data_IF_716216354437
#
_entry.id   IF_716216354437
#
_cell.length_a   1.000
_cell.length_b   1.000
_cell.length_c   1.000
_cell.angle_alpha   90.00
_cell.angle_beta   90.00
_cell.angle_gamma   90.00
#
_symmetry.space_group_name_H-M   'P 1'
#
loop_
_entity.id
_entity.type
_entity.pdbx_description
1 polymer ?
#
# COMPACT_ATOMS: atom_id res chain seq x y z
N UNK A 1 16.20 -4.76 7.95
CA UNK A 1 16.22 -6.34 8.28
C UNK A 1 16.47 -7.08 6.94
N UNK A 2 17.31 -8.15 7.08
CA UNK A 2 17.56 -9.07 6.02
C UNK A 2 16.06 -9.63 5.75
N UNK A 3 15.08 -9.86 4.73
CA UNK A 3 14.23 -10.60 4.22
C UNK A 3 13.81 -11.66 5.12
N UNK A 4 14.81 -12.73 5.09
CA UNK A 4 15.38 -13.69 5.94
C UNK A 4 14.81 -13.63 7.49
N UNK A 5 15.36 -12.77 7.94
CA UNK A 5 15.38 -12.42 9.49
C UNK A 5 13.81 -12.08 9.68
N UNK A 6 13.08 -11.39 8.78
CA UNK A 6 11.65 -10.90 8.98
C UNK A 6 11.19 -11.67 8.99
N UNK A 7 11.51 -13.20 7.67
CA UNK A 7 10.26 -13.97 7.62
C UNK A 7 10.41 -15.18 9.10
N UNK A 8 11.86 -15.13 9.43
CA UNK A 8 11.69 -16.00 10.87
C UNK A 8 10.91 -15.18 12.16
N UNK A 9 10.92 -14.14 12.15
CA UNK A 9 10.41 -13.58 13.05
C UNK A 9 8.96 -14.09 12.89
N UNK A 10 8.41 -13.54 11.74
CA UNK A 10 6.84 -13.72 11.34
C UNK A 10 6.24 -14.72 11.36
N UNK A 11 7.11 -15.89 11.17
CA UNK A 11 6.63 -17.22 11.26
C UNK A 11 6.73 -17.74 12.74
N UNK A 12 7.58 -16.87 13.16
CA UNK A 12 7.81 -17.03 15.12
C UNK A 12 5.94 -17.02 15.55
N UNK A 13 5.63 -15.34 14.87
CA UNK A 13 4.90 -14.64 15.63
C UNK A 13 3.46 -15.35 15.07
N UNK A 14 3.39 -15.92 13.82
CA UNK A 14 2.01 -16.69 13.39
C UNK A 14 2.00 -17.93 14.38
N UNK A 15 2.85 -18.32 14.81
CA UNK A 15 2.67 -19.93 15.83
C UNK A 15 2.19 -19.16 17.33
N UNK A 16 2.63 -17.86 17.78
CA UNK A 16 2.02 -17.82 19.01
C UNK A 16 0.83 -17.18 18.38
N UNK A 17 0.42 -16.71 17.29
CA UNK A 17 -1.50 -16.31 17.11
C UNK A 17 -2.00 -17.60 16.71
N UNK A 18 -1.29 -18.57 16.38
CA UNK A 18 -2.03 -19.44 16.54
C UNK A 18 -2.46 -20.59 17.17
N UNK A 19 -1.73 -20.54 18.13
CA UNK A 19 -2.13 -21.29 19.63
C UNK A 19 -3.30 -21.00 20.24
N UNK A 20 -3.51 -19.62 19.96
CA UNK A 20 -5.01 -19.03 20.58
C UNK A 20 -5.57 -18.69 19.78
N UNK A 21 -5.57 -18.41 19.29
CA UNK A 21 -6.67 -18.18 17.78
C UNK A 21 -7.11 -19.30 16.47
N UNK A 22 -6.01 -20.02 16.55
CA UNK A 22 -5.97 -20.70 15.09
C UNK A 22 -5.61 -19.73 14.21
N UNK A 23 -6.17 -20.16 12.63
CA UNK A 23 -6.25 -19.71 11.69
C UNK A 23 -6.41 -18.29 11.52
N UNK A 24 -5.62 -17.26 10.89
CA UNK A 24 -5.73 -16.24 10.61
C UNK A 24 -5.60 -15.65 9.39
N UNK A 25 -6.16 -15.18 8.53
CA UNK A 25 -5.97 -14.57 7.13
C UNK A 25 -6.32 -13.71 6.87
N UNK A 26 -5.91 -12.75 6.24
CA UNK A 26 -5.97 -11.55 5.21
C UNK A 26 -6.17 -11.36 3.98
N UNK A 27 -7.20 -10.82 4.16
CA UNK A 27 -7.88 -10.03 2.69
C UNK A 27 -7.48 -8.41 2.02
N UNK A 28 -6.66 -8.47 1.05
CA UNK A 28 -5.45 -7.39 0.79
C UNK A 28 -5.61 -7.07 -0.57
N UNK A 29 -5.49 -6.18 -0.92
CA UNK A 29 -4.96 -5.05 -2.08
C UNK A 29 -4.04 -4.51 -2.79
N UNK A 30 -3.68 -5.06 -3.97
CA UNK A 30 -2.50 -4.10 -4.02
C UNK A 30 -2.66 -3.31 -5.66
N UNK A 31 -2.43 -2.10 -5.50
CA UNK A 31 -3.08 -1.27 -6.55
C UNK A 31 -2.16 -0.93 -7.35
N UNK A 32 -1.66 -1.04 -8.50
CA UNK A 32 -0.07 -0.79 -9.43
C UNK A 32 0.80 -1.90 -8.88
N UNK A 33 -0.12 -3.09 -9.48
CA UNK A 33 0.92 -4.07 -9.03
C UNK A 33 1.94 -4.86 -10.14
N UNK A 34 2.00 -3.32 -10.86
CA UNK A 34 3.16 -3.84 -11.70
C UNK A 34 4.59 -4.45 -11.46
N UNK A 35 4.90 -5.76 -11.86
CA UNK A 35 6.27 -6.60 -11.32
C UNK A 35 7.39 -5.45 -11.30
N UNK A 36 8.36 -5.39 -10.29
CA UNK A 36 9.69 -4.06 -9.97
C UNK A 36 10.35 -5.20 -9.73
N UNK A 37 11.62 -4.56 -10.45
CA UNK A 37 12.86 -5.68 -10.20
C UNK A 37 13.38 -5.94 -8.19
N UNK A 38 13.00 -4.45 -7.73
CA UNK A 38 12.97 -4.84 -6.44
C UNK A 38 11.19 -5.36 -6.11
N UNK A 39 11.44 -6.59 -5.99
CA UNK A 39 9.78 -7.23 -5.44
C UNK A 39 9.48 -6.86 -4.06
N UNK A 40 8.85 -5.91 -3.93
CA UNK A 40 8.29 -5.90 -2.35
C UNK A 40 7.60 -7.26 -1.94
N UNK A 41 8.34 -7.75 -1.24
CA UNK A 41 8.15 -9.24 -0.50
C UNK A 41 7.18 -9.42 0.12
N UNK A 42 6.18 -8.55 0.79
CA UNK A 42 5.92 -8.15 1.56
C UNK A 42 4.60 -8.85 1.61
N UNK A 43 3.76 -9.07 0.81
CA UNK A 43 2.41 -9.93 0.51
C UNK A 43 2.87 -11.22 0.11
N UNK A 44 4.01 -11.57 -0.46
CA UNK A 44 4.28 -12.97 -0.48
C UNK A 44 4.46 -13.75 0.67
N UNK A 45 5.42 -13.03 1.34
CA UNK A 45 5.30 -13.40 2.64
C UNK A 45 4.48 -13.39 3.69
N UNK A 46 3.72 -12.67 3.84
CA UNK A 46 2.26 -12.91 4.49
C UNK A 46 1.34 -14.19 4.18
N UNK A 47 1.39 -14.26 2.49
CA UNK A 47 0.87 -14.98 2.21
C UNK A 47 1.49 -16.96 2.41
N UNK A 48 2.65 -16.96 2.85
CA UNK A 48 3.19 -18.01 2.82
C UNK A 48 3.40 -18.06 4.23
N UNK A 49 3.09 -17.24 5.50
CA UNK A 49 2.91 -17.63 6.68
C UNK A 49 1.21 -17.82 7.01
N UNK A 50 0.69 -17.00 6.32
CA UNK A 50 -1.02 -16.76 6.39
C UNK A 50 -1.52 -17.32 4.97
N UNK A 51 -1.63 -19.03 4.75
CA UNK A 51 -1.86 -19.12 3.38
C UNK A 51 -3.49 -19.27 3.13
N UNK A 52 -4.36 -18.69 4.69
CA UNK A 52 -5.45 -18.50 4.48
C UNK A 52 -5.60 -17.20 3.33
N UNK A 53 -4.70 -16.52 3.18
CA UNK A 53 -5.13 -15.13 2.96
C UNK A 53 -5.18 -15.08 1.66
N UNK A 54 -5.42 -13.65 0.91
CA UNK A 54 -6.13 -13.62 -0.30
C UNK A 54 -5.31 -11.84 -0.68
N UNK A 55 -4.88 -12.09 -1.80
CA UNK A 55 -4.75 -10.78 -2.86
C UNK A 55 -5.25 -10.22 -3.92
N UNK A 56 -5.92 -9.68 -4.24
CA UNK A 56 -6.76 -8.46 -5.62
C UNK A 56 -5.68 -7.77 -5.54
N UNK A 57 -4.97 -7.74 -6.45
CA UNK A 57 -3.65 -7.40 -7.46
C UNK A 57 -4.55 -6.57 -8.56
N UNK A 58 -4.02 -5.21 -8.64
CA UNK A 58 -4.68 -4.46 -10.08
C UNK A 58 -3.82 -3.72 -11.19
N UNK A 59 -3.35 -4.65 -11.81
CA UNK A 59 -2.79 -3.83 -12.99
C UNK A 59 -3.53 -3.50 -14.47
N UNK A 60 -2.85 -2.64 -15.19
CA UNK A 60 -3.94 -2.34 -16.61
C UNK A 60 -3.40 -3.08 -17.74
N UNK A 61 -2.31 -3.81 -17.66
CA UNK A 61 -2.03 -4.37 -19.02
C UNK A 61 -2.96 -5.68 -18.51
N UNK A 62 -3.71 -6.00 -19.60
CA UNK A 62 -4.27 -7.23 -20.01
C UNK A 62 -3.54 -8.90 -19.84
N UNK A 63 -2.52 -8.30 -21.05
CA UNK A 63 -1.74 -9.13 -21.26
C UNK A 63 -0.73 -9.76 -20.39
N UNK A 64 -0.44 -9.04 -19.53
CA UNK A 64 0.55 -8.90 -18.34
C UNK A 64 0.10 -9.27 -17.33
N UNK A 65 -1.53 -9.37 -17.05
CA UNK A 65 -2.44 -9.78 -15.89
C UNK A 65 -2.60 -11.19 -16.42
N UNK A 66 -2.45 -11.69 -17.57
CA UNK A 66 -3.09 -12.78 -17.89
C UNK A 66 -1.67 -13.64 -17.53
N UNK A 67 -0.98 -13.45 -18.06
CA UNK A 67 0.66 -14.11 -17.88
C UNK A 67 0.75 -14.51 -16.25
N UNK A 68 0.84 -13.05 -15.58
CA UNK A 68 0.82 -13.20 -13.70
C UNK A 68 0.12 -14.17 -13.22
N UNK A 69 -1.18 -13.95 -13.54
CA UNK A 69 -2.16 -15.36 -13.12
C UNK A 69 -2.08 -16.33 -13.44
N UNK A 70 -0.94 -17.08 -14.69
CA UNK A 70 -1.10 -18.27 -14.98
C UNK A 70 0.23 -18.92 -13.86
N UNK A 71 0.92 -18.30 -13.44
CA UNK A 71 2.20 -18.27 -12.73
C UNK A 71 2.11 -18.07 -11.26
N UNK A 72 0.91 -17.08 -10.90
CA UNK A 72 0.76 -16.51 -9.62
C UNK A 72 0.60 -17.64 -8.46
N UNK A 73 1.14 -17.95 -7.29
CA UNK A 73 0.98 -18.23 -6.15
C UNK A 73 -1.01 -18.50 -5.54
N UNK A 74 -1.50 -18.98 -5.21
CA UNK A 74 -2.50 -19.33 -4.51
C UNK A 74 -2.71 -18.34 -3.69
N UNK A 75 -3.85 -17.81 -3.69
CA UNK A 75 -4.59 -16.52 -2.91
C UNK A 75 -4.14 -15.58 -3.64
N UNK A 76 -3.35 -15.11 -4.92
CA UNK A 76 -3.35 -14.45 -5.28
C UNK A 76 -3.92 -14.11 -6.90
N UNK A 77 -4.72 -12.90 -7.11
CA UNK A 77 -5.20 -12.90 -9.05
C UNK A 77 -5.00 -11.54 -8.77
N UNK A 78 -4.29 -11.29 -10.34
CA UNK A 78 -4.51 -10.05 -10.71
C UNK A 78 -5.80 -9.40 -11.64
N UNK A 79 -6.21 -8.11 -11.62
CA UNK A 79 -7.01 -7.69 -12.16
C UNK A 79 -7.10 -6.59 -13.50
N UNK A 80 -6.78 -6.71 -14.62
CA UNK A 80 -6.76 -5.51 -15.53
C UNK A 80 -7.71 -4.67 -15.47
N UNK A 81 -7.93 -3.77 -14.65
CA UNK A 81 -8.69 -3.05 -13.55
C UNK A 81 -8.49 -1.68 -13.71
N UNK A 82 -8.73 -0.49 -14.22
CA UNK A 82 -8.37 0.81 -13.64
C UNK A 82 -9.00 0.98 -12.13
N UNK A 83 -9.01 1.37 -11.22
CA UNK A 83 -9.50 1.91 -9.91
C UNK A 83 -9.37 3.40 -10.09
N UNK A 84 -10.54 3.96 -9.69
CA UNK A 84 -10.78 5.08 -9.49
C UNK A 84 -12.23 5.50 -8.46
N UNK A 85 -12.57 6.96 -8.96
CA UNK A 85 -13.02 7.35 -7.45
C UNK A 85 -14.88 7.28 -7.88
N UNK A 86 -15.26 6.51 -9.64
CA UNK A 86 -16.98 6.17 -10.26
C UNK A 86 -16.06 5.37 -10.99
N UNK A 87 -17.27 4.69 -11.73
CA UNK A 87 -17.41 4.02 -12.98
C UNK A 87 -17.38 4.95 -14.55
N UNK A 88 -16.34 5.09 -14.63
CA UNK A 88 -16.36 6.35 -15.51
C UNK A 88 -14.94 6.32 -16.52
N UNK A 89 -15.17 7.07 -17.74
CA UNK A 89 -13.93 7.11 -19.02
C UNK A 89 -13.53 7.90 -18.24
N UNK A 90 -11.86 7.55 -17.97
CA UNK A 90 -10.93 8.54 -18.20
C UNK A 90 -9.83 8.64 -19.07
N UNK A 91 -8.62 9.52 -19.36
CA UNK A 91 -7.51 9.45 -19.66
C UNK A 91 -6.53 9.14 -19.18
N UNK A 92 -5.89 7.75 -19.58
CA UNK A 92 -4.85 7.67 -18.78
C UNK A 92 -3.35 7.81 -19.97
N UNK A 93 -2.34 9.28 -18.69
CA UNK A 93 -1.61 9.69 -19.85
C UNK A 93 -0.19 8.48 -19.46
N UNK A 94 -0.01 7.68 -20.43
CA UNK A 94 1.60 6.90 -20.62
C UNK A 94 3.03 7.66 -20.58
N UNK A 95 3.25 7.38 -19.86
CA UNK A 95 4.53 8.65 -20.04
C UNK A 95 6.20 7.81 -20.27
N UNK A 96 7.42 8.25 -20.69
CA UNK A 96 8.21 7.14 -21.18
C UNK A 96 8.51 6.14 -20.50
N UNK A 97 8.27 6.23 -18.76
CA UNK A 97 8.42 4.98 -18.24
C UNK A 97 7.34 4.29 -17.77
N UNK A 98 6.50 3.19 -17.94
CA UNK A 98 4.74 2.76 -17.99
C UNK A 98 4.74 3.37 -16.23
N UNK A 99 5.40 2.66 -15.15
CA UNK A 99 5.43 2.74 -13.92
C UNK A 99 5.34 4.19 -13.42
N UNK A 100 5.56 5.33 -14.39
CA UNK A 100 5.19 6.39 -14.25
C UNK A 100 3.83 7.04 -15.00
N UNK A 101 2.83 6.31 -15.50
CA UNK A 101 1.86 6.54 -16.10
C UNK A 101 0.96 6.86 -14.97
N UNK A 102 -0.21 7.63 -15.35
CA UNK A 102 -0.92 8.29 -14.17
C UNK A 102 -2.61 8.63 -14.61
N UNK A 103 -3.50 8.89 -13.76
CA UNK A 103 -4.77 9.55 -14.65
C UNK A 103 -5.00 11.05 -14.27
N UNK A 104 -3.74 11.41 -13.83
CA UNK A 104 -3.41 13.12 -14.03
C UNK A 104 -2.34 13.16 -14.74
N UNK A 105 -2.48 14.56 -15.88
CA UNK A 105 -1.90 14.85 -16.88
C UNK A 105 -0.26 15.33 -16.43
N UNK A 106 0.88 14.72 -16.37
CA UNK A 106 2.20 15.25 -16.09
C UNK A 106 2.25 16.35 -16.40
N UNK A 107 3.15 17.46 -15.31
CA UNK A 107 3.38 18.71 -14.96
C UNK A 107 5.24 18.74 -16.10
N UNK A 108 4.91 18.74 -17.14
CA UNK A 108 5.78 18.62 -17.95
C UNK A 108 6.65 20.20 -17.88
N UNK A 109 6.49 21.40 -17.25
CA UNK A 109 7.19 22.91 -16.57
C UNK A 109 7.65 22.12 -15.70
N UNK A 110 7.00 21.36 -14.89
CA UNK A 110 7.76 21.12 -13.55
C UNK A 110 9.04 20.18 -13.53
N UNK A 111 8.77 18.78 -14.54
CA UNK A 111 9.51 17.39 -14.81
C UNK A 111 10.63 17.95 -15.09
N UNK A 112 10.88 18.43 -15.95
CA UNK A 112 11.89 19.27 -16.69
C UNK A 112 12.75 20.17 -16.30
N UNK A 113 12.26 20.43 -15.23
CA UNK A 113 13.57 21.20 -14.49
C UNK A 113 14.34 20.38 -13.04
N UNK A 114 14.14 18.78 -13.36
CA UNK A 114 14.89 17.70 -11.93
C UNK A 114 15.68 16.93 -13.31
N UNK A 115 16.47 16.48 -12.42
CA UNK A 115 16.92 15.17 -12.88
C UNK A 115 16.17 13.95 -12.67
N UNK A 116 16.95 13.14 -13.94
CA UNK A 116 15.91 11.83 -14.23
C UNK A 116 14.59 11.47 -13.85
N UNK A 117 13.55 13.00 -13.84
CA UNK A 117 12.29 12.95 -14.12
C UNK A 117 11.47 13.11 -15.70
N UNK A 118 12.69 13.28 -16.89
CA UNK A 118 12.27 12.81 -17.93
C UNK A 118 11.24 11.20 -17.95
N UNK A 119 11.76 10.72 -17.24
CA UNK A 119 10.66 9.35 -17.48
C UNK A 119 9.48 9.36 -17.04
N UNK A 120 9.03 10.32 -16.36
CA UNK A 120 7.58 10.91 -16.32
C UNK A 120 7.07 11.73 -17.13
N UNK A 121 7.83 11.93 -18.61
CA UNK A 121 7.04 13.12 -19.50
C UNK A 121 6.47 12.17 -20.41
N UNK A 122 5.34 12.70 -20.63
CA UNK A 122 3.78 12.12 -21.80
C UNK A 122 4.64 11.81 -22.97
N UNK A 123 4.21 10.48 -23.22
CA UNK A 123 4.14 9.49 -24.24
C UNK A 123 3.21 9.55 -25.24
N UNK A 124 2.09 8.94 -24.28
CA UNK A 124 0.92 8.98 -25.16
C UNK A 124 -0.24 9.21 -24.30
N UNK A 125 -1.76 9.21 -24.96
CA UNK A 125 -2.94 9.17 -24.15
C UNK A 125 -3.86 7.86 -24.41
N UNK A 126 -4.44 7.25 -22.99
CA UNK A 126 -4.99 6.33 -23.79
C UNK A 126 -6.40 6.29 -22.80
N UNK A 127 -7.79 6.42 -23.40
CA UNK A 127 -9.33 6.23 -22.90
C UNK A 127 -9.35 4.98 -22.07
N UNK A 128 -9.43 4.45 -20.64
CA UNK A 128 -9.34 3.73 -19.97
C UNK A 128 -10.97 3.94 -19.15
N UNK A 129 -11.37 2.82 -18.98
CA UNK A 129 -12.70 2.50 -17.93
C UNK A 129 -12.18 2.57 -16.41
N UNK A 130 -12.69 3.43 -15.96
CA UNK A 130 -12.28 3.63 -13.96
C UNK A 130 -13.52 3.09 -13.55
N UNK A 131 -12.97 2.17 -12.36
CA UNK A 131 -14.35 1.42 -11.50
C UNK A 131 -13.61 1.27 -9.84
N UNK A 132 -14.84 2.11 -9.20
CA UNK A 132 -14.64 2.68 -7.61
C UNK A 132 -14.41 1.11 -7.20
N UNK A 133 -13.67 1.46 -6.06
CA UNK A 133 -13.11 0.13 -5.28
C UNK A 133 -14.14 -0.27 -4.26
N UNK A 134 -15.33 0.23 -3.93
CA UNK A 134 -16.55 -0.50 -3.36
C UNK A 134 -16.95 -1.32 -4.31
N UNK A 135 -17.39 -0.79 -5.61
CA UNK A 135 -18.07 -1.58 -6.59
C UNK A 135 -17.36 -2.72 -6.94
N UNK A 136 -15.96 -2.59 -7.08
CA UNK A 136 -14.77 -3.71 -7.30
C UNK A 136 -15.50 -4.77 -6.70
N UNK A 137 -15.03 -4.21 -4.99
CA UNK A 137 -15.13 -5.54 -4.08
C UNK A 137 -16.42 -6.12 -3.92
N UNK A 138 -17.69 -5.27 -4.47
CA UNK A 138 -18.71 -5.97 -4.19
C UNK A 138 -19.06 -6.85 -5.16
N UNK A 139 -19.10 -6.58 -6.55
CA UNK A 139 -19.09 -7.45 -7.71
C UNK A 139 -18.28 -8.60 -7.66
N UNK A 140 -16.99 -8.34 -7.04
CA UNK A 140 -16.14 -9.55 -6.97
C UNK A 140 -15.39 -10.25 -5.76
N UNK A 141 -17.02 -10.06 -4.83
CA UNK A 141 -17.54 -10.49 -3.16
C UNK A 141 -15.89 -10.81 -2.71
N UNK A 142 -14.97 -9.99 -2.88
CA UNK A 142 -13.47 -9.77 -2.26
C UNK A 142 -14.06 -9.80 -0.74
N UNK A 143 -14.53 -9.54 0.14
CA UNK A 143 -15.00 -9.39 1.27
C UNK A 143 -14.47 -8.37 2.03
N UNK A 144 -14.49 -8.13 3.54
CA UNK A 144 -13.35 -7.16 4.07
C UNK A 144 -12.09 -7.14 3.96
N UNK A 145 -11.55 -6.08 3.07
CA UNK A 145 -10.09 -5.51 3.11
C UNK A 145 -9.66 -5.27 4.03
N UNK A 146 -8.68 -5.78 4.64
CA UNK A 146 -7.79 -5.80 5.79
C UNK A 146 -6.27 -5.03 5.39
N UNK A 147 -5.83 -4.87 4.21
CA UNK A 147 -4.85 -3.75 4.21
C UNK A 147 -5.00 -3.90 2.38
N UNK A 148 -4.75 -2.37 2.00
CA UNK A 148 -4.10 -1.55 0.99
C UNK A 148 -2.74 -0.95 1.22
N UNK A 149 -2.44 -1.41 -0.37
CA UNK A 149 -1.16 -1.33 -1.06
C UNK A 149 -1.25 -0.36 -2.14
N UNK A 150 -1.21 0.59 -2.22
CA UNK A 150 -1.47 1.32 -3.75
C UNK A 150 -0.67 2.95 -3.77
N UNK A 151 0.17 2.06 -5.21
CA UNK A 151 1.02 3.05 -5.69
C UNK A 151 0.37 3.57 -7.58
N UNK A 152 -0.17 4.21 -7.93
CA UNK A 152 -0.65 4.65 -9.30
C UNK A 152 -0.34 6.33 -9.76
N UNK A 153 0.53 6.46 -8.89
CA UNK A 153 1.63 8.04 -9.67
C UNK A 153 0.23 9.01 -9.33
N UNK A 154 -0.28 9.46 -8.23
CA UNK A 154 -1.36 10.29 -8.16
C UNK A 154 -3.01 10.29 -7.79
N UNK A 155 -3.25 9.14 -7.91
CA UNK A 155 -5.01 8.72 -8.37
C UNK A 155 -5.07 8.20 -6.62
N UNK A 156 -4.19 8.08 -6.37
CA UNK A 156 -4.62 7.35 -5.01
C UNK A 156 -6.02 7.80 -4.17
N UNK A 157 -5.91 9.34 -4.06
CA UNK A 157 -7.04 9.59 -3.59
C UNK A 157 -8.33 9.43 -4.07
N UNK A 158 -8.06 9.45 -4.73
CA UNK A 158 -9.20 8.96 -6.30
C UNK A 158 -10.01 7.55 -6.05
N UNK A 159 -8.81 6.41 -5.83
CA UNK A 159 -9.46 5.42 -5.30
C UNK A 159 -9.86 5.28 -3.53
N UNK A 160 -9.10 5.69 -3.19
CA UNK A 160 -9.85 6.12 -1.57
C UNK A 160 -11.47 6.96 -1.55
N UNK A 161 -11.29 7.67 -2.47
CA UNK A 161 -13.19 8.24 -2.47
C UNK A 161 -13.96 7.22 -2.98
N UNK A 162 -13.70 6.71 -3.98
CA UNK A 162 -14.22 5.29 -4.45
C UNK A 162 -14.36 3.87 -3.59
N UNK A 163 -13.59 4.48 -2.77
CA UNK A 163 -13.31 2.86 -1.94
C UNK A 163 -13.82 2.82 -0.36
N UNK A 164 -14.79 4.07 0.03
CA UNK A 164 -15.35 4.15 1.50
C UNK A 164 -15.84 3.35 2.06
N UNK A 165 -16.46 2.48 1.96
CA UNK A 165 -16.65 1.00 2.48
C UNK A 165 -16.01 0.16 2.40
N UNK A 166 -14.84 -0.05 1.43
CA UNK A 166 -14.14 -1.15 1.64
C UNK A 166 -13.19 -0.33 2.35
N UNK A 167 -12.86 0.64 2.91
CA UNK A 167 -12.08 0.99 3.35
C UNK A 167 -12.20 1.01 5.19
N UNK A 168 -13.64 1.02 5.75
CA UNK A 168 -14.10 0.36 6.59
C UNK A 168 -13.45 -0.49 7.86
N UNK A 169 -13.28 -1.27 6.51
CA UNK A 169 -12.71 -2.55 7.30
C UNK A 169 -10.85 -2.30 7.37
N UNK A 170 -10.51 -1.52 6.64
CA UNK A 170 -9.11 -1.85 6.21
C UNK A 170 -8.13 -1.31 7.89
N UNK A 171 -7.39 -1.73 8.21
CA UNK A 171 -6.66 -1.41 9.41
C UNK A 171 -4.78 -0.76 9.06
N UNK A 172 -4.20 -1.14 7.61
CA UNK A 172 -3.39 -0.23 7.38
C UNK A 172 -3.59 0.11 6.06
N UNK A 173 -2.98 1.19 5.68
CA UNK A 173 -2.36 1.41 4.13
C UNK A 173 -1.14 1.99 4.01
N UNK A 174 -0.47 1.26 2.98
CA UNK A 174 0.54 2.04 2.49
C UNK A 174 0.22 2.79 1.07
N UNK A 175 0.81 4.01 0.93
CA UNK A 175 0.36 4.98 -0.12
C UNK A 175 1.25 5.47 -0.77
N UNK A 176 1.76 5.53 -1.88
CA UNK A 176 2.86 6.41 -2.42
C UNK A 176 2.00 7.95 -2.33
N UNK A 177 2.72 8.99 -1.99
CA UNK A 177 2.31 10.20 -1.62
C UNK A 177 3.44 11.14 -2.45
N UNK A 178 2.80 12.54 -2.61
CA UNK A 178 3.40 13.29 -3.37
C UNK A 178 3.56 14.92 -2.88
N UNK A 179 4.81 15.35 -2.64
CA UNK A 179 4.72 16.88 -2.08
C UNK A 179 4.71 18.36 -2.58
N UNK A 180 5.26 17.53 -4.34
CA UNK A 180 5.13 18.51 -5.21
C UNK A 180 4.26 18.14 -6.72
N UNK A 181 3.22 18.36 -7.07
CA UNK A 181 2.26 18.60 -8.12
C UNK A 181 3.37 17.63 -9.73
N UNK A 182 3.92 16.76 -9.59
CA UNK A 182 4.42 16.23 -10.49
C UNK A 182 3.56 15.51 -12.03
N UNK A 183 2.37 16.06 -11.84
CA UNK A 183 0.85 15.19 -12.32
C UNK A 183 0.36 17.16 -11.97
N UNK A 184 -0.86 17.34 -13.11
CA UNK A 184 -1.13 18.39 -13.07
C UNK A 184 -2.18 18.32 -12.19
N UNK A 185 -3.19 18.48 -11.10
CA UNK A 185 -3.82 18.77 -10.61
C UNK A 185 -3.87 18.05 -9.63
N UNK A 186 -3.45 17.20 -9.86
CA UNK A 186 -3.21 15.68 -8.70
C UNK A 186 -3.38 16.52 -7.07
N UNK A 187 -3.97 15.47 -6.28
CA UNK A 187 -4.13 15.36 -4.91
C UNK A 187 -2.49 15.32 -4.10
N UNK A 188 -2.15 16.41 -3.09
CA UNK A 188 -0.92 16.02 -2.50
C UNK A 188 -1.14 15.13 -0.80
N UNK A 189 0.11 14.85 -0.57
CA UNK A 189 -0.15 13.88 0.62
C UNK A 189 -0.50 14.98 1.75
N UNK A 190 -0.50 16.27 1.34
CA UNK A 190 -1.64 17.21 2.55
C UNK A 190 -3.48 16.64 2.40
N UNK A 191 -3.43 16.22 1.06
CA UNK A 191 -5.10 16.23 0.51
C UNK A 191 -5.57 14.70 1.26
N UNK A 192 -4.24 13.52 0.67
CA UNK A 192 -4.28 12.36 1.18
C UNK A 192 -4.73 11.82 2.39
N UNK A 193 -4.09 13.09 3.23
CA UNK A 193 -3.46 12.62 4.88
C UNK A 193 -4.95 13.39 5.21
N UNK A 194 -5.19 14.38 5.22
CA UNK A 194 -6.44 14.59 5.65
C UNK A 194 -7.81 14.17 5.73
N UNK A 195 -7.80 13.18 4.48
CA UNK A 195 -9.04 12.43 3.67
C UNK A 195 -8.42 11.10 4.87
N UNK A 196 -7.96 10.30 4.78
CA UNK A 196 -8.23 9.45 5.05
C UNK A 196 -7.73 9.37 6.87
N UNK A 197 -7.34 10.83 7.76
CA UNK A 197 -7.72 11.24 9.02
C UNK A 197 -9.14 11.45 9.48
N UNK A 198 -10.02 11.71 8.42
CA UNK A 198 -11.56 11.89 8.48
C UNK A 198 -12.22 10.57 8.08
N UNK A 199 -11.25 9.40 8.39
CA UNK A 199 -11.90 8.17 7.60
C UNK A 199 -11.51 6.75 9.28
N UNK A 200 -10.64 7.32 10.06
CA UNK A 200 -10.22 7.06 11.42
C UNK A 200 -9.00 6.41 11.52
N UNK A 201 -7.80 6.61 10.12
CA UNK A 201 -6.69 6.21 9.94
C UNK A 201 -5.72 7.69 10.52
N UNK A 202 -4.49 7.46 11.27
CA UNK A 202 -3.17 8.25 11.51
C UNK A 202 -2.47 8.01 10.56
N UNK A 203 -1.52 9.22 10.19
CA UNK A 203 -0.39 9.18 9.67
C UNK A 203 0.43 8.10 10.53
N UNK A 204 1.45 7.35 10.13
CA UNK A 204 2.12 6.86 11.21
C UNK A 204 3.82 7.08 10.70
N UNK A 205 4.15 6.73 9.37
CA UNK A 205 5.26 7.14 9.41
C UNK A 205 5.57 7.02 7.28
N UNK A 206 6.82 7.62 6.93
CA UNK A 206 7.24 7.48 5.99
C UNK A 206 8.22 6.40 5.76
N UNK A 207 8.16 5.10 5.06
CA UNK A 207 8.96 4.38 4.54
C UNK A 207 10.38 4.87 3.64
N UNK A 208 10.17 5.73 3.19
CA UNK A 208 11.34 6.42 2.27
C UNK A 208 10.84 8.01 1.91
N UNK A 209 11.75 8.73 1.84
CA UNK A 209 11.90 9.89 0.93
C UNK A 209 12.48 9.54 -0.30
N UNK A 210 11.99 10.21 -1.28
CA UNK A 210 12.50 10.35 -2.52
C UNK A 210 12.61 11.63 -3.55
N UNK A 211 12.89 12.05 -4.23
CA UNK A 211 13.21 13.39 -4.41
C UNK A 211 14.65 13.16 -5.48
N UNK A 212 14.71 14.97 -5.93
CA UNK A 212 15.27 14.78 -7.03
C UNK A 212 16.46 16.21 -7.17
N UNK A 213 17.65 16.51 -7.30
CA UNK A 213 18.04 17.69 -7.49
C UNK A 213 17.58 18.32 -9.26
N UNK A 214 17.90 19.32 -8.91
CA UNK A 214 17.73 20.59 -10.40
C UNK A 214 18.13 19.89 -11.26
N UNK A 215 17.87 19.83 -12.53
CA UNK A 215 18.70 19.99 -14.00
C UNK A 215 19.24 21.16 -14.38
N UNK A 216 20.61 21.29 -14.56
CA UNK A 216 21.10 20.33 -15.11
C UNK A 216 22.55 19.83 -14.24
N UNK A 217 22.20 20.33 -13.04
CA UNK A 217 23.51 20.13 -11.83
C UNK A 217 23.36 18.83 -10.90
N UNK A 218 24.50 17.87 -11.55
CA UNK A 218 24.29 16.71 -10.97
C UNK A 218 25.48 16.75 -9.85
N UNK A 219 25.15 16.37 -8.44
CA UNK A 219 25.35 16.11 -7.28
C UNK A 219 26.23 15.37 -6.73
N UNK A 220 27.36 14.74 -6.41
CA UNK A 220 28.21 13.99 -5.41
C UNK A 220 28.07 12.65 -6.93
N UNK A 221 28.49 12.93 -8.48
CA UNK A 221 28.02 11.92 -9.81
C UNK A 221 26.24 11.03 -9.47
N UNK A 222 25.40 11.59 -8.46
CA UNK A 222 24.33 11.38 -8.44
C UNK A 222 23.49 11.91 -9.35
N UNK A 223 22.67 11.80 -10.35
CA UNK A 223 21.59 12.44 -10.69
C UNK A 223 20.38 12.02 -10.25
N UNK A 224 20.41 10.99 -9.11
CA UNK A 224 18.87 10.88 -8.00
C UNK A 224 19.08 11.76 -6.83
N UNK A 225 20.54 12.23 -6.53
CA UNK A 225 20.14 12.99 -5.09
C UNK A 225 19.75 13.70 -4.86
N UNK A 226 18.85 13.32 -3.68
CA UNK A 226 17.39 14.33 -3.30
C UNK A 226 18.46 15.48 -2.89
N UNK A 227 18.03 16.66 -3.23
CA UNK A 227 17.84 18.20 -2.75
C UNK A 227 16.46 18.60 -1.97
N UNK A 228 15.83 18.23 -2.66
CA UNK A 228 13.94 18.55 -2.53
C UNK A 228 13.57 17.05 -2.52
N UNK A 229 12.41 16.76 -1.78
CA UNK A 229 11.83 15.60 -1.40
C UNK A 229 10.21 15.84 -2.12
N UNK A 230 10.55 15.11 -3.41
CA UNK A 230 8.76 15.45 -4.23
C UNK A 230 8.06 14.30 -4.18
N UNK A 231 8.28 12.93 -3.45
CA UNK A 231 7.01 11.85 -3.24
C UNK A 231 8.06 11.21 -1.74
N UNK A 232 6.87 10.49 -1.45
CA UNK A 232 7.60 8.92 -0.69
C UNK A 232 6.54 8.32 -0.48
N UNK A 233 6.62 6.93 0.14
CA UNK A 233 5.94 6.20 0.88
C UNK A 233 5.62 5.87 2.09
N UNK A 234 4.53 6.67 2.29
CA UNK A 234 3.89 6.25 3.39
C UNK A 234 2.59 5.41 3.96
N UNK A 235 3.21 5.61 5.43
CA UNK A 235 2.12 4.12 6.06
C UNK A 235 1.24 4.96 6.48
N UNK A 236 -0.22 4.52 6.72
CA UNK A 236 -1.18 4.80 7.87
C UNK A 236 -1.99 3.74 8.23
N UNK A 237 -2.25 4.05 9.58
CA UNK A 237 -2.83 2.84 10.71
C UNK A 237 -4.18 3.42 11.54
N UNK A 238 -5.12 2.65 12.12
CA UNK A 238 -6.02 2.62 12.37
C UNK A 238 -5.61 3.68 13.84
N UNK A 239 -6.31 4.56 14.16
CA UNK A 239 -6.16 5.08 14.86
C UNK A 239 -6.11 4.75 16.45
N UNK A 240 -4.39 4.78 16.76
CA UNK A 240 -4.39 3.92 18.08
C UNK A 240 -4.63 4.10 19.17
N UNK A 241 -5.37 5.56 19.20
CA UNK A 241 -6.46 5.53 20.53
C UNK A 241 -7.61 5.15 20.61
N UNK A 242 -8.38 4.58 19.94
CA UNK A 242 -8.84 3.52 19.91
C UNK A 242 -9.03 1.97 19.28
N UNK A 243 -7.76 1.79 20.01
CA UNK A 243 -7.73 0.10 20.18
C UNK A 243 -8.45 -0.38 20.66
N UNK A 244 -8.91 -0.57 21.60
CA UNK A 244 -9.69 -0.94 22.61
C UNK A 244 -11.35 -0.96 22.14
N UNK A 245 -11.43 -0.07 20.91
CA UNK A 245 -12.79 -0.45 20.16
C UNK A 245 -12.93 -1.20 19.06
N UNK A 246 -11.50 -2.06 18.24
CA UNK A 246 -11.63 -2.94 17.47
C UNK A 246 -11.97 -4.37 17.92
N UNK A 247 -12.15 -5.10 16.62
CA UNK A 247 -12.51 -6.09 17.06
C UNK A 247 -10.98 -7.02 17.16
N UNK A 248 -11.48 -8.47 18.45
CA UNK A 248 -9.84 -9.43 18.43
C UNK A 248 -9.10 -9.48 17.11
N UNK A 249 -10.05 -9.98 15.85
CA UNK A 249 -9.20 -9.96 14.99
C UNK A 249 -8.30 -8.86 14.17
N UNK A 250 -9.47 -7.59 14.37
CA UNK A 250 -8.78 -6.45 13.38
C UNK A 250 -7.33 -6.51 14.02
N UNK A 251 -7.30 -6.38 15.52
CA UNK A 251 -6.41 -6.34 16.77
C UNK A 251 -5.37 -6.82 15.83
N UNK A 252 -5.32 -8.48 16.51
CA UNK A 252 -4.33 -9.31 15.17
C UNK A 252 -3.72 -8.85 14.24
N UNK A 253 -4.71 -8.59 13.28
CA UNK A 253 -4.25 -7.90 11.86
C UNK A 253 -3.38 -6.92 11.84
N UNK A 254 -3.64 -5.94 12.63
CA UNK A 254 -3.16 -4.46 12.99
C UNK A 254 -1.54 -5.02 13.59
N UNK A 255 -1.67 -5.73 14.26
CA UNK A 255 -0.36 -6.27 14.64
C UNK A 255 0.30 -6.57 14.17
N UNK A 256 0.04 -7.57 13.77
CA UNK A 256 0.98 -8.46 12.30
C UNK A 256 1.85 -7.54 11.24
N UNK A 257 0.66 -6.57 10.55
CA UNK A 257 0.52 -5.54 9.68
C UNK A 257 1.52 -4.70 10.50
N UNK A 258 1.63 -4.05 11.34
CA UNK A 258 2.37 -2.79 12.19
C UNK A 258 3.84 -3.70 12.36
N UNK A 259 4.02 -5.12 12.40
CA UNK A 259 4.99 -5.48 12.62
C UNK A 259 5.83 -5.90 11.66
N UNK A 260 5.48 -6.63 10.11
CA UNK A 260 5.38 -6.10 9.40
C UNK A 260 6.71 -4.89 8.77
N UNK A 261 5.71 -3.93 9.04
CA UNK A 261 6.20 -2.64 8.68
C UNK A 261 7.32 -2.24 9.71
N UNK A 262 7.39 -2.47 10.38
CA UNK A 262 8.57 -2.24 11.60
C UNK A 262 8.69 -1.64 12.78
N UNK A 263 7.22 -1.86 13.19
CA UNK A 263 6.46 -1.01 14.19
C UNK A 263 6.23 -1.29 15.30
N UNK A 264 6.75 -2.43 16.11
CA UNK A 264 6.87 -3.65 16.79
C UNK A 264 6.02 -2.90 17.92
N UNK A 265 6.51 -1.81 18.92
CA UNK A 265 5.22 -1.04 20.05
C UNK A 265 4.13 -0.86 19.82
N UNK A 266 3.89 -0.55 18.15
CA UNK A 266 2.04 -1.29 17.84
C UNK A 266 1.66 -2.67 17.74
N UNK A 267 2.17 -3.24 17.41
CA UNK A 267 1.72 -4.74 17.34
C UNK A 267 2.17 -4.91 19.45
N UNK A 268 3.07 -4.78 19.65
CA UNK A 268 2.85 -4.82 20.93
C UNK A 268 1.79 -4.06 22.43
N UNK A 269 1.32 -2.74 21.76
CA UNK A 269 -0.23 -1.86 22.16
C UNK A 269 -1.52 -2.65 22.15
N UNK A 270 -1.70 -3.36 20.46
CA UNK A 270 -2.50 -4.44 20.20
C UNK A 270 -2.55 -5.84 20.83
N UNK A 271 -1.53 -6.62 20.88
CA UNK A 271 -1.72 -7.54 21.96
C UNK A 271 -2.04 -7.33 23.56
N UNK A 272 -1.35 -6.76 23.77
CA UNK A 272 -1.94 -6.21 25.31
C UNK A 272 -3.19 -5.79 25.85
N UNK A 273 -3.59 -5.25 24.56
CA UNK A 273 -5.83 -5.46 24.63
C UNK A 273 -5.95 -6.86 24.23
N UNK A 274 -5.51 -7.67 23.40
CA UNK A 274 -6.07 -8.69 23.50
C UNK A 274 -5.43 -9.89 24.71
N UNK A 275 -4.80 -9.68 25.34
CA UNK A 275 -4.22 -10.51 26.58
C UNK A 275 -5.05 -9.52 27.64
N UNK A 276 -5.31 -8.08 28.21
CA UNK A 276 -6.35 -8.02 29.25
C UNK A 276 -8.25 -8.28 28.45
N UNK A 277 -8.32 -8.37 27.24
CA UNK A 277 -9.74 -8.70 27.12
C UNK A 277 -9.89 -10.95 27.07
N UNK A 278 -8.89 -11.42 26.76
CA UNK A 278 -8.72 -13.20 26.98
C UNK A 278 -8.21 -13.44 27.42
N UNK A 279 -7.48 -13.13 28.36
CA UNK A 279 -6.42 -13.80 29.42
C UNK A 279 -5.11 -14.25 28.91
N UNK A 280 -5.05 -13.65 27.65
CA UNK A 280 -3.89 -14.62 27.02
C UNK A 280 -2.68 -14.16 27.44
N UNK A 281 -1.54 -14.43 26.76
CA UNK A 281 0.16 -14.07 26.85
C UNK A 281 1.09 -13.86 25.79
N UNK A 282 -0.20 -13.02 25.00
CA UNK A 282 0.31 -12.86 23.57
C UNK A 282 1.61 -11.51 23.55
N UNK A 283 1.59 -10.65 24.42
CA UNK A 283 2.00 -9.44 24.13
C UNK A 283 3.67 -9.92 24.83
N UNK A 284 3.59 -10.96 25.75
CA UNK A 284 4.87 -11.34 26.37
C UNK A 284 5.89 -12.70 25.64
N UNK A 285 4.81 -13.07 25.21
CA UNK A 285 5.40 -14.20 24.06
C UNK A 285 6.60 -13.69 22.86
N UNK A 286 5.98 -12.84 22.46
CA UNK A 286 6.75 -12.28 21.45
C UNK A 286 7.79 -10.62 21.64
N UNK A 287 7.89 -10.45 23.09
CA UNK A 287 9.31 -9.23 23.43
C UNK A 287 10.38 -9.72 22.35
N UNK A 288 10.59 -10.63 22.65
CA UNK A 288 12.10 -11.44 22.28
C UNK A 288 12.17 -10.89 20.66
N UNK A 289 10.74 -10.62 19.89
CA UNK A 289 10.91 -10.46 18.56
C UNK A 289 11.27 -9.12 18.09
N UNK A 290 11.51 -8.05 19.27
CA UNK A 290 11.24 -7.42 19.35
C UNK A 290 13.02 -6.36 19.68
N UNK A 291 13.88 -7.53 19.69
CA UNK A 291 14.84 -7.56 20.05
C UNK A 291 15.94 -7.24 18.79
#
# INVERSE_FOLDING_TARGET
MGDELLRQRLEHLALAIGDVWGELAFTMCEIGAAPHEKNENEFLELLQVFPGSKVAAFELDTALCGELNRTAPAGIHYYPVALGRTEEQRILFETNHPMCSSLYRPNTELLTRFNELHVALPKAAHTVQTVSLDHFCTQHQVGAVDFIKIDIQGAELDVFKGGVTTLSNVQVIFSEVEFVPLYTGQPLFGDVSAFLTTRGFMFHKFLGLSGRSMSPLVLNNDPCLPTQHLWANALFIRDVTRLEKLSDEALLKTAVLAFVYGSPDVSYACFRVLDERNGWMLHTNILELFS
#
